data_IF_125312259507
#
_entry.id   IF_125312259507
#
_cell.length_a   1.000
_cell.length_b   1.000
_cell.length_c   1.000
_cell.angle_alpha   90.00
_cell.angle_beta   90.00
_cell.angle_gamma   90.00
#
_symmetry.space_group_name_H-M   'P 1'
#
loop_
_entity.id
_entity.type
_entity.pdbx_description
1 polymer ?
#
# COMPACT_ATOMS: atom_id res chain seq x y z
N UNK A 1 -6.71 10.72 20.80
CA UNK A 1 -6.97 9.80 19.31
C UNK A 1 -5.97 10.64 18.30
N UNK A 2 -4.37 10.20 18.07
CA UNK A 2 -3.99 11.32 16.97
C UNK A 2 -5.13 11.26 15.43
N UNK A 3 -4.75 11.92 14.83
CA UNK A 3 -6.16 11.76 13.62
C UNK A 3 -5.18 11.16 12.61
N UNK A 4 -5.97 9.88 12.18
CA UNK A 4 -5.57 9.03 11.19
C UNK A 4 -4.07 9.92 9.97
N UNK A 5 -2.62 9.24 10.08
CA UNK A 5 -2.26 10.18 8.67
C UNK A 5 -2.88 9.84 7.59
N UNK A 6 -2.83 11.09 6.43
CA UNK A 6 -3.66 11.07 5.33
C UNK A 6 -2.33 10.11 4.27
N UNK A 7 -3.78 9.29 3.81
CA UNK A 7 -2.97 8.68 2.84
C UNK A 7 -2.18 9.40 1.66
N UNK A 8 -0.66 9.05 0.63
CA UNK A 8 -0.37 9.98 -0.18
C UNK A 8 0.35 8.92 -1.54
N UNK A 9 0.13 8.81 -2.68
CA UNK A 9 1.09 8.33 -3.20
C UNK A 9 2.09 7.91 -3.08
N UNK A 10 3.18 8.45 -1.83
CA UNK A 10 4.59 8.05 -1.73
C UNK A 10 4.19 6.26 -0.60
N UNK A 11 3.42 6.73 -0.29
CA UNK A 11 2.66 5.81 0.84
C UNK A 11 1.92 4.81 -0.19
N UNK A 12 1.61 4.71 -1.15
CA UNK A 12 0.61 3.42 -2.18
C UNK A 12 2.17 3.17 -2.93
N UNK A 13 3.12 3.84 -3.44
CA UNK A 13 4.45 3.44 -4.35
C UNK A 13 5.21 2.76 -3.54
N UNK A 14 5.29 3.04 -2.17
CA UNK A 14 5.90 2.37 -1.27
C UNK A 14 5.46 1.05 -1.22
N UNK A 15 4.76 0.67 -0.69
CA UNK A 15 3.66 -0.24 -0.47
C UNK A 15 3.51 -1.41 -1.60
N UNK A 16 3.65 -1.00 -2.72
CA UNK A 16 3.90 -1.60 -4.09
C UNK A 16 4.85 -1.69 -4.41
N UNK A 17 6.12 -1.21 -3.78
CA UNK A 17 7.18 -2.28 -3.93
C UNK A 17 7.62 -2.99 -3.47
N UNK A 18 7.24 -3.15 -2.20
CA UNK A 18 6.87 -4.14 -1.11
C UNK A 18 6.18 -5.63 -1.64
N UNK A 19 5.21 -4.83 -2.83
CA UNK A 19 4.09 -5.86 -3.21
C UNK A 19 4.68 -7.02 -4.24
N UNK A 20 5.87 -5.97 -4.68
CA UNK A 20 6.35 -6.33 -6.24
C UNK A 20 7.62 -7.67 -5.85
N UNK A 21 8.18 -7.06 -4.88
CA UNK A 21 9.13 -7.97 -4.10
C UNK A 21 8.61 -9.35 -3.54
N UNK A 22 7.39 -9.27 -2.82
CA UNK A 22 6.44 -10.22 -2.46
C UNK A 22 6.31 -11.06 -3.92
N UNK A 23 5.60 -10.80 -4.99
CA UNK A 23 5.28 -11.62 -5.89
C UNK A 23 6.09 -12.21 -6.34
N UNK A 24 7.43 -11.40 -6.52
CA UNK A 24 8.92 -12.11 -7.03
C UNK A 24 9.56 -13.41 -5.92
N UNK A 25 8.88 -13.41 -4.84
CA UNK A 25 9.80 -13.96 -3.92
C UNK A 25 7.83 -15.43 -3.55
N UNK A 26 7.03 -15.38 -4.34
CA UNK A 26 5.81 -15.89 -3.49
C UNK A 26 6.16 -17.80 -4.08
N UNK A 27 6.41 -18.23 -3.11
CA UNK A 27 6.22 -19.92 -3.58
C UNK A 27 4.72 -20.29 -4.20
N UNK A 28 3.82 -19.77 -4.21
CA UNK A 28 2.67 -20.33 -5.26
C UNK A 28 2.02 -19.42 -5.81
N UNK A 29 1.47 -19.49 -6.66
CA UNK A 29 1.17 -18.65 -7.97
C UNK A 29 -0.49 -18.05 -7.33
N UNK A 30 -1.67 -18.37 -6.81
CA UNK A 30 -2.60 -18.03 -6.39
C UNK A 30 -1.70 -16.90 -5.45
N UNK A 31 -1.00 -17.06 -4.60
CA UNK A 31 -0.73 -15.47 -3.62
C UNK A 31 0.02 -14.66 -4.48
N UNK A 32 0.74 -14.43 -5.47
CA UNK A 32 1.10 -13.85 -5.94
C UNK A 32 0.10 -13.41 -7.32
N UNK A 33 -0.78 -13.90 -7.98
CA UNK A 33 -1.84 -12.98 -8.37
C UNK A 33 -3.30 -12.32 -7.62
N UNK A 34 -3.20 -13.19 -6.55
CA UNK A 34 -3.51 -12.21 -5.38
C UNK A 34 -3.34 -10.38 -5.17
N UNK A 35 -1.84 -10.47 -4.81
CA UNK A 35 -0.72 -9.09 -4.86
C UNK A 35 -0.95 -8.66 -6.03
N UNK A 36 -0.62 -8.84 -7.22
CA UNK A 36 -1.19 -7.91 -8.51
C UNK A 36 -2.32 -7.90 -8.47
N UNK A 37 -3.44 -8.58 -8.39
CA UNK A 37 -4.67 -8.14 -8.84
C UNK A 37 -4.60 -6.83 -7.59
N UNK A 38 -4.65 -6.88 -6.21
CA UNK A 38 -5.16 -5.67 -5.30
C UNK A 38 -4.61 -4.58 -6.04
N UNK A 39 -3.19 -4.79 -6.70
CA UNK A 39 -2.25 -3.31 -6.70
C UNK A 39 -2.34 -3.28 -8.08
N UNK A 40 -2.79 -3.76 -9.08
CA UNK A 40 -2.25 -3.27 -10.66
C UNK A 40 -2.98 -2.23 -11.01
N UNK A 41 -4.29 -1.55 -10.56
CA UNK A 41 -4.88 -0.37 -11.08
C UNK A 41 -3.89 0.96 -10.04
N UNK A 42 -3.11 0.80 -9.25
CA UNK A 42 -2.44 1.51 -8.62
C UNK A 42 -1.34 2.91 -9.66
N UNK A 43 -0.65 1.83 -9.75
CA UNK A 43 -0.33 2.90 -11.22
C UNK A 43 -0.86 3.82 -12.45
N UNK A 44 -1.82 2.90 -12.61
CA UNK A 44 -2.39 3.86 -13.77
C UNK A 44 -3.26 4.68 -13.00
N UNK A 45 -4.05 4.43 -11.94
CA UNK A 45 -4.58 6.01 -11.21
C UNK A 45 -3.75 7.18 -10.20
N UNK A 46 -2.45 6.75 -10.26
CA UNK A 46 -1.71 7.84 -9.67
C UNK A 46 -1.01 8.39 -10.83
N UNK A 47 -0.72 7.63 -12.12
CA UNK A 47 -0.22 8.41 -13.19
C UNK A 47 -1.51 9.57 -14.07
N UNK A 48 -2.77 9.35 -13.79
CA UNK A 48 -4.01 10.05 -13.66
C UNK A 48 -4.21 11.33 -13.00
N UNK A 49 -3.41 11.36 -12.22
CA UNK A 49 -3.37 12.33 -10.79
C UNK A 49 -4.82 12.12 -9.86
N UNK A 50 -4.85 11.04 -10.07
CA UNK A 50 -6.19 10.48 -9.26
C UNK A 50 -5.73 10.97 -7.93
N UNK A 51 -6.64 10.72 -6.90
CA UNK A 51 -6.97 11.38 -5.37
C UNK A 51 -6.37 10.10 -4.70
N UNK A 52 -5.27 10.56 -3.76
CA UNK A 52 -4.67 8.97 -3.58
C UNK A 52 -5.64 8.10 -2.17
N UNK A 53 -6.34 8.96 -1.84
CA UNK A 53 -7.64 8.12 -1.23
C UNK A 53 -8.52 7.34 -2.01
N UNK A 54 -9.00 7.75 -3.16
CA UNK A 54 -9.40 7.09 -4.29
C UNK A 54 -8.55 5.79 -4.81
N UNK A 55 -7.47 6.55 -5.03
CA UNK A 55 -6.40 5.26 -5.56
C UNK A 55 -6.58 3.99 -4.25
N UNK A 56 -6.46 4.68 -3.05
CA UNK A 56 -5.90 3.49 -1.66
C UNK A 56 -7.80 2.75 -1.73
N UNK A 57 -8.80 3.49 -1.59
CA UNK A 57 -10.05 2.67 -1.85
C UNK A 57 -9.85 1.87 -3.10
N UNK A 58 -9.73 2.16 -4.36
CA UNK A 58 -9.62 0.89 -5.02
C UNK A 58 -8.93 -0.45 -5.17
N UNK A 59 -7.75 -0.30 -4.30
CA UNK A 59 -6.69 -1.47 -3.81
C UNK A 59 -7.75 -1.67 -2.69
N UNK A 60 -8.00 -1.05 -1.47
CA UNK A 60 -8.93 -2.25 -0.30
C UNK A 60 -10.55 -2.95 -0.86
N UNK A 61 -11.30 -1.97 -1.84
CA UNK A 61 -12.26 -3.18 -2.59
C UNK A 61 -11.53 -3.58 -3.09
N UNK A 62 -10.62 -4.02 -3.63
CA UNK A 62 -10.12 -5.36 -4.59
C UNK A 62 -9.51 -6.58 -3.74
N UNK A 63 -8.29 -5.98 -2.96
CA UNK A 63 -7.98 -7.06 -1.74
C UNK A 63 -8.77 -7.06 -0.83
N UNK A 64 -10.58 -6.37 -0.59
CA UNK A 64 -10.93 -7.25 0.52
C UNK A 64 -12.27 -8.57 -0.47
N UNK A 65 -12.31 -8.03 -1.84
CA UNK A 65 -12.87 -9.03 -2.30
C UNK A 65 -11.88 -10.73 -2.17
N UNK A 66 -10.81 -10.21 -2.24
CA UNK A 66 -9.73 -11.61 -2.47
C UNK A 66 -9.39 -11.75 -0.69
N UNK A 67 -9.82 -11.55 0.23
CA UNK A 67 -9.61 -11.71 1.47
C UNK A 67 -8.13 -10.95 2.08
N UNK A 68 -7.66 -10.56 1.15
CA UNK A 68 -6.47 -9.67 1.84
C UNK A 68 -6.46 -8.21 2.55
N UNK A 69 -7.95 -7.91 3.01
CA UNK A 69 -7.71 -6.29 3.26
C UNK A 69 -6.74 -5.99 4.59
N UNK A 70 -7.07 -7.34 5.44
CA UNK A 70 -6.54 -7.09 6.68
C UNK A 70 -4.62 -6.95 6.42
N UNK A 71 -4.31 -8.06 5.34
CA UNK A 71 -2.78 -7.91 4.85
C UNK A 71 -2.27 -6.30 4.43
N UNK A 72 -3.03 -6.21 3.14
CA UNK A 72 -2.90 -4.51 2.73
C UNK A 72 -3.10 -3.63 3.36
N UNK A 73 -3.89 -3.39 4.67
CA UNK A 73 -3.80 -2.52 5.77
C UNK A 73 -2.84 -2.32 6.65
N UNK A 74 -2.10 -3.73 6.72
CA UNK A 74 -0.77 -3.94 7.67
C UNK A 74 0.11 -3.48 6.99
N UNK A 75 0.46 -3.32 5.58
CA UNK A 75 1.59 -3.31 4.68
C UNK A 75 1.30 -1.09 5.23
N UNK A 76 -0.41 -0.73 5.01
CA UNK A 76 -0.38 0.92 5.01
C UNK A 76 0.23 1.26 6.36
N UNK A 77 0.19 0.27 7.55
CA UNK A 77 0.52 0.66 8.96
C UNK A 77 2.11 0.84 8.88
N UNK A 78 2.59 -0.50 8.44
CA UNK A 78 4.38 -0.23 8.60
C UNK A 78 4.91 0.82 7.96
N UNK A 79 4.03 1.00 6.49
CA UNK A 79 5.10 2.19 6.08
C UNK A 79 4.69 3.35 6.57
N UNK A 80 3.66 3.82 7.38
CA UNK A 80 3.20 5.41 8.09
C UNK A 80 4.07 5.14 9.10
N UNK A 81 4.02 3.90 9.82
CA UNK A 81 5.13 4.15 11.11
C UNK A 81 6.79 4.59 11.10
N UNK A 82 7.17 3.99 9.74
CA UNK A 82 8.62 4.39 9.37
C UNK A 82 8.74 5.63 8.74
N UNK A 83 7.72 6.27 8.09
CA UNK A 83 7.46 7.81 8.31
C UNK A 83 7.76 8.36 9.35
N UNK A 84 7.32 8.47 10.30
CA UNK A 84 7.00 8.65 11.37
C UNK A 84 8.33 8.86 12.29
N UNK A 85 9.04 7.71 12.49
CA UNK A 85 10.51 7.37 13.14
C UNK A 85 11.54 8.23 12.19
N UNK A 86 11.30 8.46 10.90
CA UNK A 86 12.43 8.94 10.10
C UNK A 86 11.91 10.78 10.24
N UNK A 87 10.89 10.72 10.69
CA UNK A 87 10.74 12.56 10.64
C UNK A 87 10.97 13.01 12.32
N UNK A 88 11.61 11.88 13.11
CA UNK A 88 12.04 12.45 14.77
C UNK A 88 12.93 13.08 14.28
N UNK A 89 12.53 14.63 15.46
CA UNK A 89 14.39 15.56 14.84
C UNK A 89 15.32 14.98 15.27
N UNK A 90 16.56 15.47 14.52
CA UNK A 90 17.64 15.27 14.72
C UNK A 90 18.41 16.54 15.71
N UNK A 91 17.67 17.00 16.59
CA UNK A 91 17.97 18.21 17.31
C UNK A 91 19.03 17.97 18.48
N UNK A 92 20.45 17.89 17.96
CA UNK A 92 21.16 18.12 19.27
C UNK A 92 21.88 19.32 18.92
#
# INVERSE_FOLDING_TARGET
MSDPQPITNENILKILGTVLIEIRAADDLPTARMLADSFHNAPAMIARDADPQDTWTSVLNTARRLEMERYVVSLLNHVQARQISSRAPTDT
#
